data_IF_378208087057
#
_entry.id   IF_378208087057
#
_cell.length_a   1.000
_cell.length_b   1.000
_cell.length_c   1.000
_cell.angle_alpha   90.00
_cell.angle_beta   90.00
_cell.angle_gamma   90.00
#
_symmetry.space_group_name_H-M   'P 1'
#
loop_
_entity.id
_entity.type
_entity.pdbx_description
1 polymer ?
#
# COMPACT_ATOMS: atom_id res chain seq x y z
N UNK A 1 -32.49 80.00 52.60
CA UNK A 1 -32.60 81.04 51.95
C UNK A 1 -32.04 80.91 50.41
N UNK A 2 -32.93 80.63 49.53
CA UNK A 2 -32.50 80.74 48.28
C UNK A 2 -31.05 80.52 47.85
N UNK A 3 -30.74 79.67 46.45
CA UNK A 3 -31.83 79.59 44.85
C UNK A 3 -30.71 78.27 43.97
N UNK A 4 -31.40 77.83 43.40
CA UNK A 4 -31.87 77.79 41.98
C UNK A 4 -30.99 77.49 41.22
N UNK A 5 -30.94 76.46 40.38
CA UNK A 5 -30.78 75.99 39.13
C UNK A 5 -29.31 76.33 38.86
N UNK A 6 -28.89 75.00 37.84
CA UNK A 6 -28.88 74.18 36.99
C UNK A 6 -27.60 75.31 35.77
N UNK A 7 -27.09 74.17 35.12
CA UNK A 7 -26.79 74.23 33.89
C UNK A 7 -26.13 73.00 33.38
N UNK A 8 -26.72 72.14 32.14
CA UNK A 8 -26.78 71.42 31.68
C UNK A 8 -25.10 71.14 31.02
N UNK A 9 -24.16 70.52 31.14
CA UNK A 9 -23.71 70.08 29.44
C UNK A 9 -23.02 68.38 29.58
N UNK A 10 -23.58 67.60 28.50
CA UNK A 10 -23.54 66.46 28.08
C UNK A 10 -22.16 65.97 27.79
N UNK A 11 -21.59 64.92 28.59
CA UNK A 11 -20.57 64.24 28.21
C UNK A 11 -20.66 63.02 27.40
N UNK A 12 -20.40 63.07 26.58
CA UNK A 12 -20.80 61.40 25.22
C UNK A 12 -19.68 60.27 25.86
N UNK A 13 -20.60 59.44 25.86
CA UNK A 13 -19.96 58.00 26.24
C UNK A 13 -19.64 57.59 24.95
N UNK A 14 -18.87 57.18 23.92
CA UNK A 14 -18.22 56.44 23.18
C UNK A 14 -18.35 55.06 23.81
N UNK A 15 -18.93 54.61 23.14
CA UNK A 15 -19.11 52.95 23.13
C UNK A 15 -18.29 52.33 21.94
N UNK A 16 -16.98 51.90 22.26
CA UNK A 16 -16.49 51.14 21.49
C UNK A 16 -16.54 49.93 21.12
N UNK A 17 -17.93 49.44 19.89
CA UNK A 17 -18.51 48.05 19.96
C UNK A 17 -16.87 46.82 19.43
N UNK A 18 -16.91 46.30 20.63
CA UNK A 18 -15.85 45.13 19.95
C UNK A 18 -16.35 44.48 18.98
N UNK A 19 -15.88 44.32 17.75
CA UNK A 19 -16.62 43.41 16.62
C UNK A 19 -15.45 42.08 16.93
N UNK A 20 -16.01 41.43 17.26
CA UNK A 20 -15.25 39.75 17.93
C UNK A 20 -15.31 39.23 16.65
N UNK A 21 -14.46 39.33 15.02
CA UNK A 21 -14.68 38.07 14.57
C UNK A 21 -14.53 36.88 14.60
N UNK A 22 -15.88 36.10 14.21
CA UNK A 22 -15.47 34.93 14.87
C UNK A 22 -14.47 34.25 13.49
N UNK A 23 -13.31 33.78 13.80
CA UNK A 23 -12.41 33.30 12.83
C UNK A 23 -13.10 31.96 12.65
N UNK A 24 -13.68 31.50 11.34
CA UNK A 24 -14.19 30.37 11.13
C UNK A 24 -13.26 29.77 9.93
N UNK A 25 -12.62 28.73 11.46
CA UNK A 25 -11.37 27.92 10.55
C UNK A 25 -11.97 27.03 10.02
N UNK A 26 -12.46 26.85 8.75
CA UNK A 26 -12.68 26.35 8.05
C UNK A 26 -11.70 25.07 8.04
N UNK A 27 -11.84 23.75 8.68
CA UNK A 27 -10.94 22.58 8.76
C UNK A 27 -10.66 21.99 7.16
N UNK A 28 -9.59 22.36 6.37
CA UNK A 28 -9.43 21.92 5.39
C UNK A 28 -8.35 20.54 5.53
N UNK A 29 -9.30 19.72 5.33
CA UNK A 29 -8.78 18.24 5.40
C UNK A 29 -7.46 18.11 4.51
N UNK A 30 -6.39 18.25 4.93
CA UNK A 30 -5.77 17.64 3.86
C UNK A 30 -6.09 16.28 2.99
N UNK A 31 -6.24 16.85 1.64
CA UNK A 31 -6.30 15.36 0.32
C UNK A 31 -4.98 15.04 0.30
N UNK A 32 -4.70 13.92 0.98
CA UNK A 32 -3.43 13.16 0.90
C UNK A 32 -3.69 12.77 -0.88
N UNK A 33 -3.19 13.61 -1.47
CA UNK A 33 -2.61 12.51 -3.09
C UNK A 33 -1.48 12.14 -2.96
N UNK A 34 -1.83 10.40 -2.68
CA UNK A 34 -0.73 9.46 -2.26
C UNK A 34 -0.08 8.89 -1.46
N UNK A 35 -1.22 7.81 -1.67
CA UNK A 35 -0.65 6.30 -0.97
C UNK A 35 -2.03 5.95 -1.14
N UNK A 36 -1.87 4.22 -1.61
CA UNK A 36 -3.60 3.44 -1.34
C UNK A 36 -4.10 3.24 0.05
N UNK A 37 -4.79 2.93 0.58
CA UNK A 37 -5.04 2.92 1.83
C UNK A 37 -4.27 1.39 2.76
N UNK A 38 -3.65 1.54 4.21
CA UNK A 38 -3.57 0.45 4.52
C UNK A 38 -3.97 -0.42 4.32
N UNK A 39 -4.14 -1.62 3.43
CA UNK A 39 -4.97 -3.08 3.34
C UNK A 39 -4.93 -3.51 5.12
N UNK A 40 -6.09 -4.01 5.32
CA UNK A 40 -6.13 -4.27 7.13
C UNK A 40 -5.69 -5.13 7.71
N UNK A 41 -5.16 -5.68 8.58
CA UNK A 41 -4.33 -6.10 9.30
C UNK A 41 -4.83 -7.32 8.97
N UNK A 42 -3.66 -8.30 8.41
CA UNK A 42 -4.01 -9.80 7.83
C UNK A 42 -4.71 -11.02 8.56
N UNK A 43 -5.53 -11.86 8.39
CA UNK A 43 -6.83 -12.96 8.95
C UNK A 43 -5.89 -14.17 8.68
N UNK A 44 -5.59 -14.79 9.67
CA UNK A 44 -5.14 -16.44 9.25
C UNK A 44 -4.00 -16.28 10.16
N UNK A 45 -3.07 -17.24 9.49
CA UNK A 45 -1.83 -18.15 9.97
C UNK A 45 -0.95 -17.09 9.43
N UNK A 46 0.23 -16.47 10.41
CA UNK A 46 1.31 -15.47 9.57
C UNK A 46 2.48 -15.64 9.64
N UNK A 47 3.11 -15.79 8.62
CA UNK A 47 4.56 -16.27 8.28
C UNK A 47 5.40 -15.19 8.25
N UNK A 48 6.47 -14.77 8.97
CA UNK A 48 7.42 -13.47 9.18
C UNK A 48 8.93 -13.92 8.54
N UNK A 49 8.98 -13.59 7.51
CA UNK A 49 10.49 -13.82 6.64
C UNK A 49 11.54 -12.61 6.65
N UNK A 50 12.25 -12.82 6.47
CA UNK A 50 13.93 -11.48 6.19
C UNK A 50 14.84 -11.95 5.54
N UNK A 51 14.85 -13.22 4.80
CA UNK A 51 15.84 -13.76 3.69
C UNK A 51 15.08 -14.23 2.49
N UNK A 52 15.31 -14.07 1.40
CA UNK A 52 15.39 -14.52 0.12
C UNK A 52 14.88 -16.37 0.32
N UNK A 53 15.94 -16.97 0.96
CA UNK A 53 15.34 -18.39 1.49
C UNK A 53 13.76 -18.58 1.91
N UNK A 54 13.67 -18.13 3.33
CA UNK A 54 12.46 -18.36 3.63
C UNK A 54 11.59 -17.39 2.94
N UNK A 55 11.64 -16.46 2.16
CA UNK A 55 10.66 -16.16 1.08
C UNK A 55 10.17 -17.26 0.57
N UNK A 56 10.92 -17.61 -0.20
CA UNK A 56 11.41 -18.83 -1.01
C UNK A 56 9.88 -20.24 -0.08
N UNK A 57 11.23 -20.50 0.61
CA UNK A 57 10.22 -21.32 1.59
C UNK A 57 8.73 -21.39 1.90
N UNK A 58 8.07 -19.93 2.44
CA UNK A 58 7.26 -19.96 2.70
C UNK A 58 6.20 -19.94 1.82
N UNK A 59 6.88 -19.54 0.61
CA UNK A 59 5.72 -19.53 -0.85
C UNK A 59 5.09 -21.01 -0.92
N UNK A 60 6.33 -22.06 -1.31
CA UNK A 60 6.32 -23.31 -1.62
C UNK A 60 6.07 -23.92 -0.37
N UNK A 61 5.58 -23.93 1.02
CA UNK A 61 5.04 -24.66 2.25
C UNK A 61 3.66 -23.99 2.48
N UNK A 62 3.09 -22.72 1.76
CA UNK A 62 2.00 -22.30 2.14
C UNK A 62 0.64 -23.23 2.41
N UNK A 63 -0.36 -22.71 3.24
CA UNK A 63 -1.11 -23.26 3.17
C UNK A 63 -2.33 -22.56 2.90
N UNK A 64 -3.59 -22.67 2.42
CA UNK A 64 -4.56 -21.95 1.99
C UNK A 64 -4.81 -20.54 3.21
N UNK A 65 -4.98 -19.47 2.55
CA UNK A 65 -4.85 -18.52 3.85
C UNK A 65 -3.81 -18.17 4.63
N UNK A 66 -2.67 -18.65 4.39
CA UNK A 66 -1.64 -18.26 4.70
C UNK A 66 -1.20 -16.17 4.78
N UNK A 67 -0.28 -16.18 5.58
CA UNK A 67 0.31 -14.37 5.22
C UNK A 67 1.49 -14.46 5.41
N UNK A 68 2.69 -14.19 4.43
CA UNK A 68 3.86 -14.39 4.13
C UNK A 68 3.70 -12.50 4.33
N UNK A 69 4.48 -12.06 5.63
CA UNK A 69 4.99 -10.56 6.05
C UNK A 69 6.74 -10.74 6.12
N UNK A 70 6.83 -9.97 5.03
CA UNK A 70 8.27 -9.74 5.21
C UNK A 70 8.91 -8.29 5.42
N UNK A 71 9.87 -8.91 5.93
CA UNK A 71 10.49 -7.60 6.70
C UNK A 71 10.74 -6.37 5.64
N UNK A 72 11.27 -5.08 6.24
CA UNK A 72 11.57 -4.70 5.78
C UNK A 72 13.13 -4.82 4.80
N UNK A 73 13.50 -4.53 3.96
CA UNK A 73 14.81 -5.07 3.28
C UNK A 73 14.73 -5.63 1.97
N UNK A 74 16.15 -5.70 0.87
CA UNK A 74 16.45 -6.09 -0.23
C UNK A 74 16.21 -7.27 -0.54
N UNK A 75 15.75 -7.93 -1.56
CA UNK A 75 15.43 -9.63 -1.64
C UNK A 75 16.42 -9.69 -2.99
N UNK A 76 17.45 -10.32 -3.21
CA UNK A 76 18.25 -10.16 -4.41
C UNK A 76 17.81 -11.77 -5.03
N UNK A 77 16.92 -12.06 -5.87
CA UNK A 77 16.09 -13.20 -6.07
C UNK A 77 17.16 -13.88 -7.09
N UNK A 78 17.61 -12.77 -8.30
CA UNK A 78 18.58 -13.25 -8.87
C UNK A 78 20.12 -14.16 -8.75
N UNK A 79 20.45 -13.32 -7.61
CA UNK A 79 21.90 -13.97 -6.90
C UNK A 79 21.44 -15.50 -6.68
N UNK A 80 20.15 -15.90 -6.13
CA UNK A 80 20.04 -16.77 -5.57
C UNK A 80 19.11 -17.99 -6.43
N UNK A 81 18.97 -17.76 -7.90
CA UNK A 81 18.86 -17.98 -8.70
C UNK A 81 16.97 -18.60 -8.24
N UNK A 82 16.65 -18.59 -7.07
CA UNK A 82 14.75 -18.22 -6.74
C UNK A 82 13.99 -17.75 -6.93
N UNK A 83 12.49 -18.05 -7.67
CA UNK A 83 11.69 -17.29 -8.51
C UNK A 83 10.43 -17.46 -7.24
N UNK A 84 9.28 -16.65 -7.28
CA UNK A 84 7.93 -16.52 -6.75
C UNK A 84 7.41 -17.09 -7.31
N UNK A 85 6.76 -18.41 -7.09
CA UNK A 85 5.53 -18.94 -7.93
C UNK A 85 4.46 -19.70 -6.50
N UNK A 86 3.49 -18.74 -7.25
CA UNK A 86 2.02 -18.76 -6.10
C UNK A 86 1.10 -19.97 -6.67
N UNK A 87 1.17 -20.93 -6.25
CA UNK A 87 0.05 -21.85 -6.84
C UNK A 87 -1.02 -22.33 -5.86
N UNK A 88 -0.58 -21.60 -4.69
CA UNK A 88 -1.91 -21.90 -3.55
C UNK A 88 -2.71 -20.97 -3.55
N UNK A 89 -4.45 -21.33 -2.91
CA UNK A 89 -5.14 -20.46 -3.48
C UNK A 89 -5.37 -19.66 -2.15
N UNK A 90 -5.57 -17.81 -2.20
CA UNK A 90 -5.91 -17.29 -0.72
C UNK A 90 -4.94 -16.80 -0.29
N UNK A 91 -3.58 -17.09 -0.66
CA UNK A 91 -2.27 -16.48 -0.14
C UNK A 91 -2.01 -15.21 -0.06
N UNK A 92 -1.61 -14.47 0.69
CA UNK A 92 -1.13 -13.11 0.79
C UNK A 92 0.49 -13.29 1.28
N UNK A 93 1.19 -12.21 0.00
CA UNK A 93 2.19 -11.67 0.28
C UNK A 93 2.56 -9.97 0.51
N UNK A 94 2.65 -9.55 1.62
CA UNK A 94 2.97 -8.16 1.70
C UNK A 94 4.48 -7.77 2.42
N UNK A 95 4.68 -6.33 2.42
CA UNK A 95 5.72 -6.04 3.41
C UNK A 95 4.28 -5.80 4.85
N UNK A 96 5.37 -6.00 6.16
CA UNK A 96 5.07 -5.83 7.32
C UNK A 96 5.04 -4.53 7.54
N UNK A 97 5.56 -3.60 7.02
CA UNK A 97 5.53 -2.30 7.97
C UNK A 97 4.36 -1.66 6.86
N UNK A 98 4.04 -2.45 5.44
CA UNK A 98 3.16 -1.81 4.41
C UNK A 98 3.63 -0.64 3.82
N UNK A 99 4.94 -0.08 3.74
CA UNK A 99 5.61 0.53 2.82
C UNK A 99 6.32 -0.14 1.94
N UNK A 100 5.67 0.48 0.46
CA UNK A 100 5.98 -0.03 -1.04
C UNK A 100 8.01 -0.20 -0.97
N UNK A 101 8.64 1.04 -0.63
CA UNK A 101 9.95 1.32 -0.95
C UNK A 101 10.61 0.68 -0.17
N UNK A 102 10.01 0.17 1.51
CA UNK A 102 11.24 -0.63 2.17
C UNK A 102 11.27 -2.37 2.08
N UNK A 103 10.11 -2.65 0.93
CA UNK A 103 10.64 -4.66 0.68
C UNK A 103 10.53 -4.22 -0.73
N UNK A 104 11.91 -4.86 -1.38
CA UNK A 104 12.09 -4.63 -2.73
C UNK A 104 12.97 -5.67 -2.95
N UNK A 105 12.19 -6.38 -4.02
CA UNK A 105 12.59 -7.84 -5.09
C UNK A 105 13.65 -7.58 -5.60
N UNK A 106 14.32 -7.78 -6.16
CA UNK A 106 15.47 -7.21 -7.07
C UNK A 106 15.88 -8.53 -8.25
N UNK A 107 15.40 -8.98 -8.97
CA UNK A 107 15.65 -10.39 -9.93
C UNK A 107 16.86 -9.59 -10.60
N UNK A 108 17.81 -8.61 -11.01
CA UNK A 108 18.96 -8.40 -11.94
C UNK A 108 18.62 -9.03 -13.26
N UNK A 109 17.57 -9.14 -14.21
CA UNK A 109 17.62 -10.00 -14.98
C UNK A 109 17.98 -11.49 -15.05
N UNK A 110 18.01 -11.92 -13.80
CA UNK A 110 18.49 -13.43 -14.18
C UNK A 110 17.62 -14.39 -14.26
N UNK A 111 16.09 -14.17 -13.80
CA UNK A 111 15.12 -15.19 -14.04
C UNK A 111 14.34 -14.76 -15.05
N UNK A 112 13.27 -15.59 -15.10
CA UNK A 112 11.97 -15.12 -15.93
C UNK A 112 11.21 -13.95 -15.59
N UNK A 113 10.14 -14.26 -15.01
CA UNK A 113 9.19 -13.81 -14.45
C UNK A 113 9.19 -13.36 -12.71
N UNK A 114 9.29 -12.41 -12.17
CA UNK A 114 9.60 -12.08 -10.33
C UNK A 114 8.67 -13.01 -9.65
N UNK A 115 7.25 -12.49 -9.75
CA UNK A 115 6.30 -12.95 -9.07
C UNK A 115 5.17 -14.07 -10.53
N UNK A 116 4.62 -15.00 -10.29
CA UNK A 116 3.72 -16.25 -11.21
C UNK A 116 2.82 -16.10 -10.14
N UNK A 117 1.27 -15.62 -10.64
CA UNK A 117 0.22 -16.17 -10.22
C UNK A 117 -0.38 -17.23 -10.63
N UNK A 118 -0.88 -18.09 -10.00
CA UNK A 118 -1.44 -19.48 -10.48
C UNK A 118 -2.47 -19.92 -10.24
N UNK A 119 -3.46 -19.23 -9.29
CA UNK A 119 -4.17 -19.95 -8.50
C UNK A 119 -5.19 -18.42 -7.70
N UNK A 120 -6.29 -18.90 -7.53
CA UNK A 120 -7.36 -17.78 -6.96
C UNK A 120 -6.73 -17.10 -5.77
N UNK A 121 -7.34 -15.77 -5.15
CA UNK A 121 -7.40 -15.19 -4.45
C UNK A 121 -6.24 -14.79 -3.73
N UNK A 122 -5.36 -14.83 -4.57
CA UNK A 122 -3.91 -14.05 -4.19
C UNK A 122 -3.92 -12.82 -4.13
N UNK A 123 -3.51 -12.22 -3.04
CA UNK A 123 -2.85 -10.96 -2.83
C UNK A 123 -1.64 -10.97 -2.74
N UNK A 124 -1.08 -10.02 -3.80
CA UNK A 124 0.39 -9.37 -3.44
C UNK A 124 0.53 -7.42 -3.18
N UNK A 125 1.12 -7.13 -2.35
CA UNK A 125 0.94 -5.57 -1.79
C UNK A 125 2.15 -4.90 -1.00
N UNK A 126 2.29 -4.45 -1.67
CA UNK A 126 3.09 -3.33 -0.56
C UNK A 126 4.39 -3.05 -0.30
N UNK A 127 4.89 -4.09 -1.62
CA UNK A 127 6.51 -3.94 -2.26
C UNK A 127 6.58 -3.69 -3.89
N UNK A 128 7.93 -3.29 -3.67
CA UNK A 128 8.76 -2.88 -4.98
C UNK A 128 9.10 -4.12 -5.59
N UNK A 129 8.83 -4.13 -7.01
CA UNK A 129 9.67 -5.06 -7.97
C UNK A 129 10.82 -4.45 -8.80
N UNK A 130 11.97 -4.85 -8.94
CA UNK A 130 13.01 -4.62 -9.86
C UNK A 130 13.65 -5.16 -10.51
N UNK A 131 14.19 -5.06 -11.93
CA UNK A 131 14.87 -5.59 -13.25
C UNK A 131 14.05 -6.86 -13.32
N UNK A 132 12.84 -7.15 -13.69
CA UNK A 132 12.76 -8.21 -14.22
C UNK A 132 12.88 -8.55 -15.51
N UNK A 133 13.35 -9.88 -15.78
CA UNK A 133 13.86 -10.26 -17.24
C UNK A 133 12.89 -10.10 -17.98
N UNK A 134 11.77 -10.94 -17.93
CA UNK A 134 10.16 -10.58 -18.55
C UNK A 134 9.33 -9.50 -17.74
N UNK A 135 8.08 -9.92 -17.17
CA UNK A 135 7.27 -9.72 -16.41
C UNK A 135 7.37 -9.51 -15.14
N UNK A 136 7.41 -8.45 -14.20
CA UNK A 136 7.17 -7.81 -12.89
C UNK A 136 6.44 -9.07 -12.23
N UNK A 137 5.25 -9.23 -12.30
CA UNK A 137 4.19 -10.02 -12.47
C UNK A 137 3.47 -10.86 -13.66
N UNK A 138 3.10 -11.96 -13.57
CA UNK A 138 2.76 -12.70 -14.39
C UNK A 138 1.20 -13.26 -14.00
N UNK A 139 0.18 -13.15 -14.69
CA UNK A 139 -0.86 -14.16 -13.61
C UNK A 139 -1.42 -14.67 -14.92
N UNK A 140 -1.59 -16.26 -14.70
CA UNK A 140 -1.57 -17.28 -15.27
C UNK A 140 -2.66 -18.29 -14.70
N UNK A 141 -3.51 -18.90 -15.58
CA UNK A 141 -3.82 -20.27 -15.72
C UNK A 141 -3.25 -21.00 -15.49
N UNK A 142 -3.59 -22.55 -15.07
CA UNK A 142 -3.16 -23.79 -15.17
C UNK A 142 -4.23 -24.77 -15.77
N UNK A 143 -3.51 -25.57 -16.05
CA UNK A 143 -4.96 -26.81 -16.97
C UNK A 143 -5.83 -27.71 -15.36
N UNK A 144 -5.29 -27.25 -14.30
CA UNK A 144 -5.74 -27.60 -13.53
C UNK A 144 -6.61 -26.47 -12.28
N UNK A 145 -6.69 -25.26 -12.69
CA UNK A 145 -7.14 -24.45 -11.86
C UNK A 145 -7.50 -23.01 -12.55
N UNK A 146 -8.72 -21.79 -12.09
CA UNK A 146 -8.75 -20.66 -12.37
C UNK A 146 -7.62 -19.63 -11.71
N UNK A 147 -7.67 -18.39 -12.05
CA UNK A 147 -6.91 -17.77 -11.54
C UNK A 147 -7.68 -16.21 -11.15
N UNK A 148 -8.74 -16.15 -10.15
CA UNK A 148 -9.42 -15.78 -10.39
C UNK A 148 -9.31 -14.66 -9.11
N UNK A 149 -9.58 -13.43 -8.82
CA UNK A 149 -9.34 -12.50 -7.62
C UNK A 149 -8.26 -12.06 -7.00
N UNK A 150 -6.94 -12.26 -8.29
CA UNK A 150 -6.04 -11.56 -7.88
C UNK A 150 -5.75 -10.11 -7.02
N UNK A 151 -5.48 -9.66 -6.50
CA UNK A 151 -5.38 -8.37 -5.66
C UNK A 151 -3.43 -7.75 -5.88
N UNK A 152 -3.35 -6.78 -6.89
CA UNK A 152 -2.43 -6.44 -6.71
C UNK A 152 -1.94 -5.22 -6.24
N UNK A 153 -1.96 -4.76 -5.25
CA UNK A 153 -2.29 -3.07 -4.10
C UNK A 153 -0.87 -2.35 -4.01
N UNK A 154 -1.06 -1.37 -4.12
CA UNK A 154 0.78 -0.95 -3.73
C UNK A 154 1.41 -1.34 -3.91
N UNK A 155 1.72 -1.79 -5.24
CA UNK A 155 2.77 -2.65 -5.79
C UNK A 155 3.92 -1.88 -6.82
N UNK A 156 5.18 -1.15 -6.67
CA UNK A 156 5.95 -0.44 -7.52
C UNK A 156 6.44 -1.38 -8.39
N UNK A 157 6.68 -1.16 -9.63
CA UNK A 157 7.37 -1.66 -10.73
C UNK A 157 8.39 -0.66 -11.58
N UNK A 158 9.78 -1.02 -11.52
CA UNK A 158 10.40 -0.78 -11.97
C UNK A 158 11.69 -1.44 -12.92
N UNK A 159 11.30 -0.92 -14.03
CA UNK A 159 12.89 -1.34 -15.06
C UNK A 159 12.30 -3.16 -15.51
N UNK A 160 11.53 -3.44 -16.10
CA UNK A 160 10.97 -4.83 -16.39
C UNK A 160 11.30 -4.90 -17.95
N UNK A 161 11.90 -6.21 -18.42
CA UNK A 161 12.27 -6.43 -19.64
C UNK A 161 11.04 -6.06 -21.07
N UNK A 162 9.87 -6.53 -19.94
CA UNK A 162 8.37 -6.90 -20.67
C UNK A 162 7.82 -6.22 -20.19
N UNK A 163 6.17 -6.16 -20.43
CA UNK A 163 5.51 -5.64 -19.26
C UNK A 163 5.49 -5.70 -18.48
N UNK A 164 5.46 -4.83 -17.18
CA UNK A 164 5.71 -4.88 -16.08
C UNK A 164 4.56 -6.06 -15.40
N UNK A 165 3.29 -5.64 -16.01
CA UNK A 165 2.20 -7.19 -15.51
C UNK A 165 2.12 -7.33 -16.92
N UNK A 166 1.66 -8.78 -16.49
CA UNK A 166 0.69 -9.27 -17.72
C UNK A 166 -0.22 -10.20 -17.15
N UNK A 167 -1.50 -10.55 -17.65
CA UNK A 167 -2.25 -11.69 -17.37
C UNK A 167 -2.80 -11.96 -18.63
N UNK A 168 -2.73 -13.20 -18.61
CA UNK A 168 -3.22 -14.30 -20.03
C UNK A 168 -4.43 -14.17 -19.62
N UNK A 169 -5.58 -13.43 -18.66
CA UNK A 169 -6.96 -13.48 -18.67
C UNK A 169 -7.69 -11.93 -18.63
N UNK A 170 -9.17 -12.13 -19.35
CA UNK A 170 -9.80 -10.97 -19.41
C UNK A 170 -10.27 -10.22 -18.05
N UNK A 171 -10.35 -10.79 -16.93
CA UNK A 171 -11.33 -10.17 -15.96
C UNK A 171 -10.29 -10.35 -14.23
N UNK A 172 -9.60 -9.00 -14.74
CA UNK A 172 -9.20 -8.30 -13.33
C UNK A 172 -9.71 -6.76 -12.97
N UNK A 173 -9.73 -6.94 -11.17
CA UNK A 173 -10.49 -5.68 -10.96
C UNK A 173 -9.12 -4.96 -10.10
#
# INVERSE_FOLDING_TARGET
MTDIQNRKHSSILILASLVTAALLTVLVSPFSFGACPKLPQPSGNTITVDTVEEIWNAVNSAAPGDMILVADGKYNLGATGRYIWINVAGITIRSQSGDRESVIFDDQYQGSEVITIAASNVTIADLTIKRARTHAVHVTSSGSADTLNTLIYNVRIIDSGQQGYFSGEKHIR
#
